data_IF_784175277539
#
_entry.id   IF_784175277539
#
_cell.length_a   1.000
_cell.length_b   1.000
_cell.length_c   1.000
_cell.angle_alpha   90.00
_cell.angle_beta   90.00
_cell.angle_gamma   90.00
#
_symmetry.space_group_name_H-M   'P 1'
#
loop_
_entity.id
_entity.type
_entity.pdbx_description
1 polymer ?
#
# COMPACT_ATOMS: atom_id res chain seq x y z
N UNK A 1 -5.30 8.20 -22.44
CA UNK A 1 -4.48 7.18 -22.87
C UNK A 1 -3.60 7.74 -23.42
N UNK A 2 -2.61 7.37 -23.13
CA UNK A 2 -0.70 7.44 -24.12
C UNK A 2 -0.54 7.02 -25.04
N UNK A 3 0.02 7.00 -26.19
CA UNK A 3 0.81 5.86 -27.31
C UNK A 3 2.05 7.01 -27.64
N UNK A 4 3.03 5.95 -27.41
CA UNK A 4 4.34 6.76 -27.71
C UNK A 4 4.87 5.64 -29.07
N UNK A 5 6.01 6.08 -30.03
CA UNK A 5 6.44 5.16 -30.83
C UNK A 5 8.13 5.31 -31.10
N UNK A 6 8.62 4.35 -30.93
CA UNK A 6 9.89 4.33 -30.78
C UNK A 6 10.81 2.84 -31.70
N UNK A 7 11.95 3.70 -32.66
CA UNK A 7 12.01 2.98 -33.67
C UNK A 7 13.34 2.95 -33.27
N UNK A 8 14.15 1.14 -33.92
CA UNK A 8 15.03 0.66 -33.13
C UNK A 8 16.07 0.87 -34.43
N UNK A 9 16.93 2.10 -33.38
CA UNK A 9 18.45 2.71 -33.93
C UNK A 9 19.25 1.66 -34.12
N UNK A 10 20.35 1.63 -35.26
CA UNK A 10 21.71 0.74 -35.35
C UNK A 10 21.98 0.18 -33.80
N UNK A 11 22.57 1.32 -32.68
CA UNK A 11 23.12 1.15 -31.60
C UNK A 11 22.53 0.74 -30.60
N UNK A 12 21.26 0.37 -30.87
CA UNK A 12 20.09 -0.40 -30.25
C UNK A 12 20.06 -1.73 -30.59
N UNK A 13 20.66 -2.25 -31.34
CA UNK A 13 20.40 -3.90 -32.52
C UNK A 13 20.90 -4.85 -31.46
N UNK A 14 19.93 -5.93 -31.21
CA UNK A 14 20.55 -6.73 -30.09
C UNK A 14 20.21 -6.86 -28.35
N UNK A 15 19.49 -5.11 -28.31
CA UNK A 15 19.55 -5.24 -27.04
C UNK A 15 18.07 -5.71 -26.62
N UNK A 16 17.42 -5.34 -25.50
CA UNK A 16 16.47 -6.71 -25.07
C UNK A 16 15.65 -5.50 -24.83
N UNK A 17 14.52 -5.75 -25.25
CA UNK A 17 13.22 -4.67 -25.58
C UNK A 17 12.51 -3.83 -24.03
N UNK A 18 12.82 -4.55 -22.72
CA UNK A 18 12.90 -3.62 -21.92
C UNK A 18 13.61 -2.97 -21.54
N UNK A 19 14.74 -3.32 -21.84
CA UNK A 19 15.92 -1.79 -21.83
C UNK A 19 16.31 -0.52 -22.70
N UNK A 20 15.83 -1.57 -23.89
CA UNK A 20 15.66 0.11 -25.02
C UNK A 20 14.58 0.76 -24.64
N UNK A 21 12.97 0.36 -24.14
CA UNK A 21 12.01 1.53 -23.41
C UNK A 21 12.59 1.81 -22.12
N UNK A 22 13.10 1.22 -21.01
CA UNK A 22 14.10 2.19 -20.54
C UNK A 22 14.46 3.44 -20.49
N UNK A 23 15.27 3.05 -21.43
CA UNK A 23 16.20 4.03 -22.18
C UNK A 23 15.55 5.51 -22.67
N UNK A 24 14.78 5.03 -23.57
CA UNK A 24 13.58 5.92 -24.32
C UNK A 24 12.95 6.60 -23.36
N UNK A 25 12.35 5.73 -21.64
CA UNK A 25 12.00 6.76 -20.55
C UNK A 25 12.86 7.34 -20.36
N UNK A 26 14.02 7.10 -20.06
CA UNK A 26 14.85 8.59 -19.63
C UNK A 26 15.14 9.98 -20.39
N UNK A 27 15.63 9.50 -21.94
CA UNK A 27 15.74 10.28 -22.76
C UNK A 27 14.62 11.21 -22.66
N UNK A 28 12.79 10.81 -22.75
CA UNK A 28 12.21 11.56 -22.88
C UNK A 28 11.43 11.77 -21.76
N UNK A 29 12.20 12.32 -20.30
CA UNK A 29 11.50 12.30 -19.27
C UNK A 29 10.29 11.56 -18.87
N UNK A 30 9.52 10.31 -19.37
CA UNK A 30 8.64 9.56 -19.01
C UNK A 30 8.29 9.36 -17.55
N UNK A 31 9.55 9.03 -16.48
CA UNK A 31 9.65 8.30 -15.38
C UNK A 31 9.50 6.94 -15.22
N UNK A 32 9.00 6.05 -16.19
CA UNK A 32 8.87 4.54 -16.04
C UNK A 32 10.08 4.13 -14.96
N UNK A 33 9.13 2.89 -13.88
CA UNK A 33 10.14 2.01 -13.08
C UNK A 33 10.44 0.70 -14.42
N UNK A 34 11.55 -0.08 -14.06
CA UNK A 34 11.30 -1.09 -14.87
C UNK A 34 10.54 -2.00 -14.35
N UNK A 35 9.46 -2.51 -12.75
CA UNK A 35 9.22 -3.35 -12.81
C UNK A 35 7.57 -2.99 -13.54
N UNK A 36 7.12 -1.21 -14.07
CA UNK A 36 6.20 -0.99 -14.65
C UNK A 36 6.44 -1.45 -15.74
N UNK A 37 7.27 -1.25 -16.51
CA UNK A 37 8.00 -1.39 -17.91
C UNK A 37 7.75 -3.23 -18.40
N UNK A 38 8.20 -3.90 -17.60
CA UNK A 38 8.14 -5.52 -16.98
C UNK A 38 6.31 -5.27 -17.40
N UNK A 39 6.12 -4.94 -16.45
CA UNK A 39 4.29 -5.21 -16.60
C UNK A 39 3.46 -4.91 -18.19
N UNK A 40 3.63 -4.08 -18.24
CA UNK A 40 3.12 -3.62 -19.11
C UNK A 40 3.23 -4.24 -20.97
N UNK A 41 4.74 -4.45 -21.00
CA UNK A 41 5.25 -5.31 -21.84
C UNK A 41 4.26 -6.71 -21.74
N UNK A 42 4.34 -7.82 -20.39
CA UNK A 42 3.71 -9.02 -20.27
C UNK A 42 2.37 -8.73 -20.61
N UNK A 43 1.55 -7.33 -20.68
CA UNK A 43 0.35 -6.99 -20.74
C UNK A 43 -0.52 -6.89 -22.27
N UNK A 44 0.53 -7.00 -23.41
CA UNK A 44 0.61 -6.75 -24.65
C UNK A 44 0.57 -4.98 -24.77
N UNK A 45 0.94 -4.31 -24.28
CA UNK A 45 0.47 -3.31 -24.18
C UNK A 45 2.09 -2.42 -25.65
N UNK A 46 2.71 -3.62 -26.24
CA UNK A 46 3.74 -3.20 -26.77
C UNK A 46 3.88 -4.05 -28.14
N UNK A 47 3.65 -3.34 -29.25
CA UNK A 47 3.74 -4.22 -30.65
C UNK A 47 4.64 -3.70 -31.51
N UNK A 48 5.19 -4.96 -32.18
CA UNK A 48 5.70 -4.10 -33.55
C UNK A 48 4.77 -3.95 -34.52
N UNK A 49 5.29 -2.55 -34.98
CA UNK A 49 4.21 -2.00 -36.36
C UNK A 49 4.07 -3.01 -37.92
N UNK A 50 5.60 -3.59 -37.71
CA UNK A 50 5.87 -4.72 -38.51
C UNK A 50 5.09 -5.87 -38.48
N UNK A 51 4.37 -6.52 -39.36
CA UNK A 51 3.46 -7.40 -39.52
C UNK A 51 4.85 -9.14 -39.70
N UNK A 52 4.29 -9.56 -39.50
CA UNK A 52 5.09 -10.84 -40.19
C UNK A 52 4.38 -11.39 -41.14
N UNK A 53 5.54 -12.23 -41.82
CA UNK A 53 4.55 -13.17 -43.52
C UNK A 53 3.32 -13.54 -42.41
N UNK A 54 1.88 -13.49 -43.35
CA UNK A 54 1.28 -13.74 -43.22
C UNK A 54 0.27 -13.00 -41.94
N UNK A 55 -0.04 -12.08 -41.52
CA UNK A 55 -0.46 -11.02 -40.63
C UNK A 55 -0.69 -10.96 -39.10
N UNK A 56 0.69 -12.55 -38.72
CA UNK A 56 0.35 -12.43 -37.22
C UNK A 56 0.91 -11.71 -36.39
N UNK A 57 0.77 -11.11 -35.04
CA UNK A 57 1.43 -9.86 -34.04
C UNK A 57 2.59 -11.01 -33.93
N UNK A 58 3.27 -10.32 -33.40
CA UNK A 58 4.40 -10.94 -32.74
C UNK A 58 3.99 -10.93 -31.15
N UNK A 59 4.11 -11.80 -30.20
CA UNK A 59 4.43 -11.68 -28.51
C UNK A 59 5.66 -11.58 -27.96
N UNK A 60 5.40 -10.06 -28.03
CA UNK A 60 7.10 -9.33 -26.80
C UNK A 60 6.75 -9.73 -26.03
N UNK A 61 8.02 -10.30 -25.78
CA UNK A 61 8.53 -10.34 -24.20
C UNK A 61 9.76 -9.68 -23.46
N UNK A 62 9.72 -9.31 -21.87
CA UNK A 62 10.71 -8.40 -22.16
C UNK A 62 12.22 -8.32 -22.07
N UNK A 63 12.50 -9.47 -22.54
CA UNK A 63 13.89 -10.51 -23.44
C UNK A 63 13.84 -10.29 -24.57
N UNK A 64 12.92 -10.24 -25.21
CA UNK A 64 12.95 -9.62 -27.12
C UNK A 64 14.05 -9.12 -27.18
N UNK A 65 15.20 -9.83 -28.22
CA UNK A 65 15.98 -9.02 -28.90
C UNK A 65 15.94 -8.07 -30.10
N UNK A 66 15.81 -6.73 -30.15
CA UNK A 66 15.53 -6.02 -30.68
C UNK A 66 16.40 -6.01 -32.35
N UNK A 67 15.86 -5.69 -33.15
CA UNK A 67 16.48 -5.79 -34.79
C UNK A 67 16.49 -3.71 -35.23
N UNK A 68 17.74 -3.84 -35.55
CA UNK A 68 17.64 -2.35 -36.25
C UNK A 68 16.63 -2.41 -37.13
N UNK A 69 15.91 -0.77 -37.50
CA UNK A 69 15.06 -0.48 -38.58
C UNK A 69 13.21 -1.00 -37.83
N UNK A 70 13.46 -1.63 -36.48
CA UNK A 70 11.86 -1.95 -36.14
C UNK A 70 11.29 -0.81 -35.54
N UNK A 71 9.95 -0.20 -36.10
CA UNK A 71 9.43 0.34 -35.25
C UNK A 71 8.10 -0.44 -34.10
N UNK A 72 8.58 0.42 -32.61
CA UNK A 72 7.51 -0.02 -31.50
C UNK A 72 6.56 0.62 -31.19
N UNK A 73 5.38 0.57 -31.13
CA UNK A 73 4.31 0.72 -30.63
C UNK A 73 3.81 0.73 -29.79
N UNK A 74 3.69 1.50 -28.51
CA UNK A 74 3.63 1.24 -27.07
C UNK A 74 2.54 1.82 -26.53
N UNK A 75 0.97 1.25 -26.12
CA UNK A 75 -0.06 1.77 -25.80
C UNK A 75 -0.46 1.80 -23.95
N UNK A 76 0.22 2.92 -23.29
CA UNK A 76 0.24 2.75 -21.96
C UNK A 76 -1.32 3.48 -21.93
N UNK A 77 -2.13 2.38 -21.39
CA UNK A 77 -3.15 2.85 -20.42
C UNK A 77 -2.69 4.13 -19.65
N UNK A 78 -3.49 5.54 -19.56
CA UNK A 78 -3.02 6.29 -18.93
C UNK A 78 -3.43 5.76 -17.28
N UNK A 79 -3.05 5.95 -16.10
CA UNK A 79 -3.28 5.42 -14.57
C UNK A 79 -4.53 5.87 -14.54
N UNK A 80 -5.74 4.75 -14.53
CA UNK A 80 -7.15 5.45 -14.06
C UNK A 80 -6.84 6.59 -12.83
N UNK A 81 -7.17 7.55 -13.43
CA UNK A 81 -7.12 8.30 -11.72
C UNK A 81 -8.38 8.15 -11.25
N UNK A 82 -7.54 7.39 -9.69
CA UNK A 82 -8.83 6.86 -8.67
C UNK A 82 -9.43 8.26 -8.75
N UNK A 83 -10.97 8.84 -8.77
CA UNK A 83 -11.31 9.45 -9.06
C UNK A 83 -11.53 9.56 -7.26
N UNK A 84 -11.14 9.82 -6.05
CA UNK A 84 -11.23 9.84 -4.81
C UNK A 84 -12.49 10.69 -4.60
N UNK A 85 -13.63 9.93 -4.91
CA UNK A 85 -15.27 11.33 -4.78
C UNK A 85 -15.29 11.23 -2.95
N UNK A 86 -15.86 12.50 -3.05
CA UNK A 86 -16.41 12.81 -0.92
C UNK A 86 -17.57 11.83 -1.06
N UNK A 87 -17.49 11.18 -0.24
CA UNK A 87 -18.70 10.35 0.74
C UNK A 87 -19.48 10.99 1.86
N UNK A 88 -20.63 11.09 1.89
CA UNK A 88 -21.38 11.31 3.14
C UNK A 88 -21.51 10.18 4.20
N UNK A 89 -20.43 9.80 4.65
CA UNK A 89 -20.54 8.54 5.59
C UNK A 89 -20.03 9.56 7.22
N UNK A 90 -20.91 9.46 8.32
CA UNK A 90 -20.86 9.82 9.60
C UNK A 90 -19.62 9.86 9.70
N UNK A 91 -18.50 10.53 10.62
CA UNK A 91 -17.64 10.38 11.23
C UNK A 91 -17.57 11.28 12.56
N UNK A 92 -16.92 10.16 14.08
CA UNK A 92 -16.86 10.82 14.95
C UNK A 92 -15.00 11.42 15.45
N UNK A 93 -15.29 12.70 15.07
CA UNK A 93 -14.60 12.73 15.62
C UNK A 93 -14.60 13.25 17.56
N UNK A 94 -13.14 12.94 17.62
CA UNK A 94 -13.14 13.10 18.90
C UNK A 94 -12.09 14.25 19.50
N UNK A 95 -11.24 14.58 18.28
CA UNK A 95 -10.38 16.28 18.61
C UNK A 95 -10.21 16.98 17.15
N UNK A 96 -10.24 17.74 17.19
CA UNK A 96 -9.90 18.78 16.07
C UNK A 96 -9.25 19.94 16.62
N UNK A 97 -8.02 20.32 15.79
CA UNK A 97 -7.54 21.49 15.40
C UNK A 97 -6.82 22.12 13.96
N UNK A 98 -6.61 23.37 13.63
CA UNK A 98 -5.71 23.52 12.51
C UNK A 98 -5.14 22.85 11.91
N UNK A 99 -4.54 21.56 12.64
CA UNK A 99 -3.28 20.95 12.11
C UNK A 99 -3.83 19.23 12.08
N UNK A 100 -4.48 18.89 12.84
CA UNK A 100 -5.03 17.47 12.98
C UNK A 100 -6.61 17.39 13.08
N UNK A 101 -6.69 15.97 12.73
CA UNK A 101 -7.84 15.22 13.71
C UNK A 101 -7.72 13.88 14.18
N UNK A 102 -8.28 13.86 15.39
CA UNK A 102 -8.34 12.12 15.67
C UNK A 102 -9.71 11.77 15.20
N UNK A 103 -10.14 10.57 14.37
CA UNK A 103 -11.09 10.11 14.38
C UNK A 103 -11.37 8.80 15.02
N UNK A 104 -12.66 8.43 16.01
CA UNK A 104 -12.70 6.87 16.31
C UNK A 104 -13.36 6.05 15.11
N UNK A 105 -12.63 5.67 14.22
CA UNK A 105 -12.81 4.57 12.98
C UNK A 105 -13.98 4.13 13.90
N UNK A 106 -14.61 3.28 13.06
CA UNK A 106 -15.79 2.14 13.42
C UNK A 106 -15.01 0.87 12.91
N UNK A 107 -15.59 -0.61 13.50
CA UNK A 107 -15.27 -1.41 12.80
C UNK A 107 -15.93 -1.91 11.54
N UNK A 108 -15.58 -2.35 10.86
CA UNK A 108 -15.92 -2.42 9.32
C UNK A 108 -15.54 -1.51 8.31
N UNK A 109 -14.87 -0.11 8.52
CA UNK A 109 -14.48 0.91 7.60
C UNK A 109 -12.97 0.73 7.32
N UNK A 110 -12.86 0.49 6.07
CA UNK A 110 -11.31 0.31 5.31
C UNK A 110 -10.93 2.09 5.48
N UNK A 111 -9.94 2.05 5.37
CA UNK A 111 -9.03 3.22 5.66
C UNK A 111 -8.72 4.01 4.20
N UNK A 112 -8.52 3.24 3.27
CA UNK A 112 -8.18 4.07 1.90
C UNK A 112 -8.59 3.04 0.70
N UNK A 113 -9.04 3.69 -0.34
CA UNK A 113 -8.64 2.63 -1.66
C UNK A 113 -7.88 1.53 -1.76
N UNK A 114 -8.64 0.22 -2.00
CA UNK A 114 -7.79 -1.09 -2.22
C UNK A 114 -8.36 -1.75 -2.94
N UNK A 115 -7.53 -2.65 -3.68
CA UNK A 115 -8.31 -3.73 -4.54
C UNK A 115 -9.63 -4.41 -3.51
N UNK A 116 -11.19 -4.57 -4.01
CA UNK A 116 -11.80 -4.75 -3.29
C UNK A 116 -12.84 -3.57 -2.70
N UNK A 117 -12.50 -2.85 -1.94
CA UNK A 117 -13.04 -1.64 -1.90
C UNK A 117 -12.39 -0.31 -2.77
N UNK A 118 -12.96 0.43 -3.46
CA UNK A 118 -12.54 1.58 -4.01
C UNK A 118 -13.14 2.59 -3.81
N UNK A 119 -14.21 2.46 -2.73
CA UNK A 119 -15.62 3.40 -2.33
C UNK A 119 -15.63 3.22 -1.09
N UNK A 120 -16.24 3.95 -0.35
CA UNK A 120 -17.44 3.66 1.08
C UNK A 120 -15.64 3.35 1.69
N UNK A 121 -14.68 4.04 2.18
CA UNK A 121 -13.78 4.66 2.05
C UNK A 121 -13.61 5.44 3.56
N UNK A 122 -12.62 5.20 5.13
CA UNK A 122 -12.52 6.55 5.41
C UNK A 122 -12.01 7.76 4.72
N UNK A 123 -11.12 7.63 3.78
CA UNK A 123 -10.25 8.93 2.67
C UNK A 123 -11.72 9.51 1.61
N UNK A 124 -12.64 8.97 1.83
CA UNK A 124 -13.85 9.12 1.14
C UNK A 124 -14.96 10.20 2.30
N UNK A 125 -14.96 9.60 3.11
CA UNK A 125 -15.52 10.29 4.52
C UNK A 125 -14.94 11.90 5.16
N UNK A 126 -13.49 11.52 5.13
CA UNK A 126 -12.30 12.32 5.28
C UNK A 126 -12.76 13.61 4.10
N UNK A 127 -12.95 13.36 2.63
CA UNK A 127 -12.77 14.30 1.85
C UNK A 127 -14.52 14.82 1.59
N UNK A 128 -15.45 14.07 2.40
CA UNK A 128 -17.06 15.33 2.61
C UNK A 128 -16.53 16.21 4.08
N UNK A 129 -16.02 15.88 4.58
CA UNK A 129 -16.40 16.42 6.25
C UNK A 129 -15.16 17.72 6.14
N UNK A 130 -13.70 17.35 5.57
CA UNK A 130 -12.91 18.73 5.57
C UNK A 130 -12.87 19.39 4.43
N UNK A 131 -12.67 20.29 4.28
CA UNK A 131 -12.45 21.37 3.33
C UNK A 131 -11.31 20.88 2.55
N UNK A 132 -9.72 21.01 3.58
CA UNK A 132 -8.98 20.90 3.34
C UNK A 132 -8.09 19.65 4.32
N UNK A 133 -7.19 19.42 3.44
CA UNK A 133 -6.56 17.62 4.06
C UNK A 133 -5.01 17.79 3.16
N UNK A 134 -4.10 17.27 4.12
CA UNK A 134 -2.71 17.17 3.52
C UNK A 134 -2.79 16.30 2.19
N UNK A 135 -2.34 16.94 1.16
CA UNK A 135 -2.20 16.38 -0.36
C UNK A 135 -1.21 15.31 -0.53
N UNK A 136 0.30 15.85 0.44
CA UNK A 136 1.26 15.03 0.13
C UNK A 136 1.13 13.22 -0.65
N UNK A 137 0.31 13.06 -0.27
CA UNK A 137 -0.35 11.49 -0.92
C UNK A 137 -1.54 12.13 -1.74
N UNK A 138 -1.58 11.81 -2.76
CA UNK A 138 -2.98 12.86 -3.50
C UNK A 138 -4.07 11.41 -3.33
N UNK A 139 -3.29 10.17 -3.10
CA UNK A 139 -4.00 8.84 -3.34
C UNK A 139 -4.91 8.55 -1.79
N UNK A 140 -4.48 8.88 -1.04
CA UNK A 140 -4.47 9.40 0.73
C UNK A 140 -4.93 10.53 1.30
N UNK A 141 -5.49 11.21 0.97
CA UNK A 141 -5.27 12.66 1.04
C UNK A 141 -5.64 12.85 3.01
N UNK A 142 -4.93 13.28 3.87
CA UNK A 142 -4.47 13.10 5.42
C UNK A 142 -4.12 11.74 5.94
N UNK A 143 -4.13 10.91 5.17
CA UNK A 143 -3.76 9.71 6.15
C UNK A 143 -2.11 9.76 6.24
N UNK A 144 -1.61 9.66 7.10
CA UNK A 144 -0.39 9.25 8.11
C UNK A 144 -0.12 7.99 8.19
N UNK A 145 -1.37 7.23 9.16
CA UNK A 145 -1.08 5.54 8.96
C UNK A 145 -2.27 5.04 8.91
N UNK A 146 -2.60 3.46 9.26
CA UNK A 146 -3.91 2.80 9.12
C UNK A 146 -4.14 1.97 10.15
N UNK A 147 -5.78 1.69 10.53
CA UNK A 147 -6.13 0.78 11.19
C UNK A 147 -6.46 -0.32 9.95
N UNK A 148 -6.78 -1.83 10.54
CA UNK A 148 -6.99 -2.64 9.90
C UNK A 148 -8.66 -2.67 9.79
N UNK A 149 -9.61 -2.58 8.64
CA UNK A 149 -10.33 -3.11 8.21
C UNK A 149 -11.56 -3.22 10.04
N UNK A 150 -11.41 -4.43 10.22
CA UNK A 150 -12.32 -4.92 11.34
C UNK A 150 -11.47 -4.55 12.84
N UNK A 151 -10.80 -2.90 12.52
CA UNK A 151 -10.10 -2.42 13.98
C UNK A 151 -10.94 -1.35 14.09
N UNK A 152 -11.63 -1.34 15.01
CA UNK A 152 -12.03 0.04 15.54
C UNK A 152 -11.30 1.08 16.29
N UNK A 153 -11.61 2.02 16.78
CA UNK A 153 -10.72 3.07 17.38
C UNK A 153 -10.03 4.20 16.53
N UNK A 154 -9.26 5.25 17.39
CA UNK A 154 -8.73 5.81 17.00
C UNK A 154 -7.59 6.11 16.15
N UNK A 155 -7.69 6.98 14.75
CA UNK A 155 -6.90 7.31 13.81
C UNK A 155 -6.55 8.74 13.56
N UNK A 156 -5.34 9.33 13.65
CA UNK A 156 -5.17 10.95 13.70
C UNK A 156 -4.85 10.81 11.80
N UNK A 157 -5.49 12.19 11.76
CA UNK A 157 -5.84 12.90 10.09
C UNK A 157 -5.19 13.94 9.97
N UNK A 158 -3.92 14.32 9.26
CA UNK A 158 -3.56 15.43 9.16
C UNK A 158 -4.26 16.36 8.02
N UNK A 159 -4.35 17.67 8.70
CA UNK A 159 -5.27 18.54 7.62
C UNK A 159 -4.39 19.50 7.22
N UNK A 160 -2.83 19.37 6.89
CA UNK A 160 -2.24 20.25 6.56
C UNK A 160 -0.72 19.51 6.03
N UNK A 161 0.20 19.76 5.23
CA UNK A 161 1.27 19.28 4.89
C UNK A 161 2.35 19.40 5.87
N UNK A 162 2.28 20.20 6.89
CA UNK A 162 3.25 20.63 7.95
C UNK A 162 2.96 19.60 9.25
N UNK A 163 1.88 19.08 9.43
CA UNK A 163 1.56 18.25 10.54
C UNK A 163 1.57 16.93 9.83
N UNK A 164 1.14 16.42 8.69
CA UNK A 164 1.83 15.31 7.88
C UNK A 164 3.00 15.05 7.82
N UNK A 165 3.92 15.77 7.17
CA UNK A 165 5.34 15.41 7.69
C UNK A 165 6.00 15.51 8.95
N UNK A 166 5.10 16.04 9.97
CA UNK A 166 5.85 15.80 11.69
C UNK A 166 5.24 14.51 12.32
N UNK A 167 3.71 14.05 11.72
CA UNK A 167 2.95 12.72 11.78
C UNK A 167 4.25 12.03 11.59
N UNK A 168 4.37 12.11 10.07
CA UNK A 168 5.39 10.80 9.37
C UNK A 168 6.32 10.54 9.83
N UNK A 169 7.07 11.56 10.84
CA UNK A 169 8.06 11.49 11.24
C UNK A 169 8.36 10.69 12.67
N UNK A 170 6.96 11.07 13.49
CA UNK A 170 6.74 10.73 14.36
C UNK A 170 6.21 9.01 14.38
N UNK A 171 5.49 8.72 13.27
CA UNK A 171 5.71 7.45 13.17
C UNK A 171 6.64 6.60 12.85
N UNK A 172 7.42 7.35 11.84
CA UNK A 172 8.79 6.25 11.80
C UNK A 172 9.85 6.16 12.66
N UNK A 173 9.75 7.57 13.50
CA UNK A 173 10.78 7.62 14.35
C UNK A 173 9.63 6.50 15.98
N UNK A 174 8.77 5.86 15.60
CA UNK A 174 8.30 5.46 16.70
C UNK A 174 8.41 6.24 18.54
N UNK A 175 7.74 7.52 17.78
CA UNK A 175 7.61 8.29 19.00
C UNK A 175 6.55 8.62 19.47
N UNK A 176 5.61 7.76 18.45
CA UNK A 176 4.21 8.13 19.28
C UNK A 176 3.39 6.99 19.62
N UNK A 177 3.26 6.94 20.80
CA UNK A 177 2.67 5.82 21.72
C UNK A 177 0.97 5.44 21.36
N UNK A 178 0.82 4.06 21.27
CA UNK A 178 -0.24 3.57 21.12
C UNK A 178 -1.19 2.37 21.71
N UNK A 179 -2.25 2.62 22.02
CA UNK A 179 -2.58 1.76 22.93
C UNK A 179 -3.55 0.97 22.67
N UNK A 180 -3.63 -0.51 22.41
CA UNK A 180 -5.53 -1.38 21.86
C UNK A 180 -5.74 -1.73 23.26
N UNK A 181 -7.22 -2.26 23.18
CA UNK A 181 -7.61 -3.05 24.30
C UNK A 181 -8.14 -4.35 23.41
N UNK A 182 -8.16 -5.52 23.66
CA UNK A 182 -8.11 -6.75 22.75
C UNK A 182 -8.84 -7.84 24.15
N UNK A 183 -10.10 -8.67 23.45
CA UNK A 183 -10.38 -9.24 24.00
C UNK A 183 -9.86 -11.07 23.07
N UNK A 184 -9.06 -11.60 23.56
CA UNK A 184 -8.69 -12.79 23.15
C UNK A 184 -9.15 -13.81 24.07
N UNK A 185 -9.33 -15.36 23.56
CA UNK A 185 -9.60 -16.93 23.66
C UNK A 185 -8.29 -17.33 24.44
N UNK A 186 -9.23 -18.16 25.41
CA UNK A 186 -8.15 -18.39 26.41
C UNK A 186 -7.54 -17.28 26.99
N UNK A 187 -6.68 -18.24 28.37
CA UNK A 187 -6.39 -17.59 29.77
C UNK A 187 -5.12 -17.32 29.34
N UNK A 188 -4.44 -16.27 29.48
CA UNK A 188 -3.34 -16.19 29.09
C UNK A 188 -2.37 -15.87 29.95
N UNK A 189 -0.95 -16.33 30.23
CA UNK A 189 -0.26 -17.31 31.21
C UNK A 189 0.60 -15.94 32.10
N UNK A 190 0.84 -15.07 31.54
CA UNK A 190 1.51 -13.78 32.07
C UNK A 190 0.74 -12.47 32.14
N UNK A 191 0.71 -12.22 33.48
CA UNK A 191 0.31 -10.98 33.50
C UNK A 191 0.90 -9.74 32.51
N UNK A 192 1.79 -9.54 31.89
CA UNK A 192 2.75 -8.95 30.87
C UNK A 192 3.86 -9.89 30.37
N UNK A 193 4.06 -9.18 29.42
CA UNK A 193 4.89 -10.05 28.17
C UNK A 193 5.24 -9.44 27.10
N UNK A 194 6.61 -9.45 26.30
CA UNK A 194 7.10 -8.78 25.06
C UNK A 194 6.50 -10.10 24.33
N UNK A 195 6.19 -9.86 22.94
CA UNK A 195 6.16 -10.40 21.83
C UNK A 195 6.93 -10.38 20.68
N UNK A 196 8.17 -10.61 20.66
CA UNK A 196 9.65 -9.94 20.12
C UNK A 196 9.43 -10.93 18.32
N UNK A 197 8.76 -11.26 17.73
CA UNK A 197 8.61 -12.18 16.33
C UNK A 197 8.52 -11.38 15.64
N UNK A 198 9.63 -12.08 14.23
CA UNK A 198 9.48 -11.16 13.09
C UNK A 198 7.69 -11.58 12.49
N UNK A 199 7.44 -10.55 11.46
CA UNK A 199 6.27 -10.66 10.84
C UNK A 199 6.32 -10.79 9.26
N UNK A 200 6.30 -11.45 8.58
CA UNK A 200 6.60 -11.83 7.19
C UNK A 200 4.91 -12.22 6.61
N UNK A 201 4.67 -12.49 4.96
CA UNK A 201 3.84 -12.87 4.33
C UNK A 201 3.46 -14.20 4.95
N UNK A 202 2.52 -15.20 4.89
CA UNK A 202 2.21 -16.22 5.26
C UNK A 202 2.27 -17.32 4.12
N UNK A 203 3.42 -18.05 3.97
CA UNK A 203 3.51 -18.80 2.96
C UNK A 203 3.02 -19.58 1.79
N UNK A 204 1.59 -20.14 2.31
CA UNK A 204 0.77 -20.65 1.03
C UNK A 204 -0.42 -19.79 1.49
N UNK A 205 -0.96 -19.02 1.97
CA UNK A 205 -2.03 -18.31 2.17
C UNK A 205 -1.71 -16.37 1.87
N UNK A 206 -1.30 -16.52 0.99
CA UNK A 206 -0.65 -15.06 0.25
C UNK A 206 -1.32 -13.53 0.56
N UNK A 207 -2.47 -13.89 1.09
CA UNK A 207 -3.62 -12.35 1.55
C UNK A 207 -2.97 -12.58 2.92
N UNK A 208 -2.42 -13.50 3.67
CA UNK A 208 -2.57 -13.55 5.17
C UNK A 208 -1.05 -13.16 6.19
N UNK A 209 -0.74 -12.81 6.54
CA UNK A 209 0.61 -12.16 7.47
C UNK A 209 0.65 -13.43 8.54
N UNK A 210 2.03 -13.71 9.00
CA UNK A 210 2.20 -14.86 9.79
C UNK A 210 3.22 -14.63 10.56
N UNK A 211 3.68 -15.49 11.76
CA UNK A 211 5.12 -15.42 12.18
C UNK A 211 5.93 -16.16 10.78
N UNK A 212 6.92 -15.28 10.90
CA UNK A 212 8.04 -16.12 9.92
C UNK A 212 9.35 -16.02 9.91
N UNK A 213 10.30 -16.57 9.24
CA UNK A 213 12.02 -16.24 9.74
C UNK A 213 12.77 -16.02 8.08
N UNK A 214 11.89 -15.91 7.36
CA UNK A 214 12.26 -16.02 5.95
C UNK A 214 12.82 -14.34 5.72
N UNK A 215 13.69 -14.18 4.66
CA UNK A 215 14.27 -13.08 4.39
C UNK A 215 13.18 -11.78 4.02
N UNK A 216 11.99 -12.14 3.80
CA UNK A 216 11.01 -11.07 4.04
C UNK A 216 10.50 -10.57 4.72
N UNK A 217 10.68 -11.31 5.91
CA UNK A 217 9.90 -10.82 7.07
C UNK A 217 10.52 -9.88 7.72
N UNK A 218 9.79 -9.06 8.66
CA UNK A 218 10.05 -7.93 9.06
C UNK A 218 10.50 -7.71 10.93
N UNK A 219 10.87 -7.45 11.48
CA UNK A 219 11.18 -7.20 12.61
C UNK A 219 9.89 -6.71 13.49
N UNK A 220 8.91 -7.00 14.64
CA UNK A 220 7.81 -7.01 15.00
C UNK A 220 8.04 -6.92 16.16
N UNK A 221 7.31 -6.10 17.05
CA UNK A 221 7.11 -6.32 18.70
C UNK A 221 6.30 -5.24 19.25
N UNK A 222 5.73 -6.36 19.79
CA UNK A 222 4.51 -6.15 20.83
C UNK A 222 4.94 -6.35 22.39
N UNK A 223 4.42 -5.49 23.05
CA UNK A 223 4.01 -5.43 24.50
C UNK A 223 2.51 -5.85 24.90
N UNK A 224 2.43 -6.45 25.81
CA UNK A 224 0.83 -6.60 26.65
C UNK A 224 1.09 -6.68 27.79
N UNK A 225 -0.20 -6.29 28.11
CA UNK A 225 -0.66 -6.37 29.61
C UNK A 225 -2.27 -7.05 30.00
N UNK A 226 -2.30 -8.11 30.83
CA UNK A 226 -3.44 -8.59 31.07
C UNK A 226 -4.28 -7.71 32.01
N UNK A 227 -5.29 -7.38 31.35
CA UNK A 227 -6.38 -6.69 32.15
C UNK A 227 -7.03 -7.24 32.87
N UNK A 228 -8.06 -8.27 32.33
CA UNK A 228 -8.70 -9.64 33.28
C UNK A 228 -8.49 -10.86 32.59
N UNK A 229 -8.68 -11.69 33.14
CA UNK A 229 -8.87 -13.11 33.00
C UNK A 229 -10.17 -13.78 33.23
N UNK A 230 -10.96 -14.58 32.32
CA UNK A 230 -11.69 -15.77 32.85
C UNK A 230 -11.02 -16.76 32.21
N UNK A 231 -11.68 -18.50 32.21
CA UNK A 231 -11.35 -19.14 31.96
C UNK A 231 -11.17 -19.44 30.53
N UNK A 232 -12.08 -18.56 29.94
CA UNK A 232 -12.09 -18.81 28.48
C UNK A 232 -11.71 -17.49 27.61
N UNK A 233 -11.23 -16.51 28.27
CA UNK A 233 -11.09 -15.26 27.77
C UNK A 233 -10.19 -14.66 28.74
N UNK A 234 -9.33 -13.41 27.54
CA UNK A 234 -8.34 -12.60 28.70
C UNK A 234 -8.59 -11.06 27.78
N UNK A 235 -8.77 -10.05 28.37
CA UNK A 235 -8.71 -8.77 28.35
C UNK A 235 -7.53 -8.34 28.04
N UNK A 236 -6.33 -7.69 27.43
CA UNK A 236 -5.28 -7.46 26.85
C UNK A 236 -5.32 -5.93 26.75
N UNK A 237 -4.29 -5.16 27.36
CA UNK A 237 -4.17 -4.19 26.58
C UNK A 237 -2.77 -3.95 26.00
N UNK A 238 -2.79 -3.70 25.15
CA UNK A 238 -1.68 -3.80 23.44
C UNK A 238 -0.65 -3.01 23.31
N UNK A 239 0.86 -2.53 22.95
CA UNK A 239 1.73 -1.76 22.75
C UNK A 239 2.25 -1.92 21.52
N UNK A 240 2.04 -1.78 20.61
CA UNK A 240 2.84 -2.01 19.64
C UNK A 240 4.40 -1.37 19.47
N UNK A 241 5.47 -1.52 19.06
CA UNK A 241 6.54 -0.55 19.21
C UNK A 241 6.74 -0.60 17.68
N UNK A 242 6.48 -1.38 17.06
CA UNK A 242 6.37 -1.92 15.42
C UNK A 242 4.78 -1.00 14.62
N UNK A 243 4.88 -1.02 13.34
CA UNK A 243 3.56 -1.60 13.02
C UNK A 243 3.45 -1.84 11.66
N UNK A 244 3.75 -3.54 11.81
CA UNK A 244 3.38 -4.56 10.46
C UNK A 244 1.95 -5.36 10.44
N UNK A 245 1.67 -5.12 9.10
CA UNK A 245 0.22 -5.44 8.99
C UNK A 245 -0.28 -6.57 9.98
N UNK A 246 -1.45 -6.24 10.75
CA UNK A 246 -1.94 -7.25 11.35
C UNK A 246 -1.54 -7.79 12.30
N UNK A 247 0.14 -6.87 12.76
CA UNK A 247 0.63 -7.29 13.91
C UNK A 247 0.39 -7.86 14.74
N UNK A 248 -0.67 -7.21 15.83
CA UNK A 248 -1.05 -7.65 17.08
C UNK A 248 -2.16 -8.99 16.94
N UNK A 249 -2.74 -9.02 15.73
CA UNK A 249 -3.83 -10.16 15.49
C UNK A 249 -2.75 -11.70 15.40
N UNK A 250 -1.64 -11.05 13.99
CA UNK A 250 -0.41 -12.22 13.94
C UNK A 250 0.26 -12.68 15.37
N UNK A 251 0.79 -11.59 16.49
CA UNK A 251 1.50 -11.97 17.40
C UNK A 251 0.72 -12.80 18.65
N UNK A 252 -0.70 -12.22 18.69
CA UNK A 252 -1.49 -12.87 19.68
C UNK A 252 -2.02 -14.66 19.27
N UNK A 253 -2.17 -14.51 17.66
CA UNK A 253 -2.48 -15.77 17.40
C UNK A 253 -1.52 -16.91 17.56
N UNK A 254 -0.04 -16.50 17.79
CA UNK A 254 1.11 -17.68 17.65
C UNK A 254 1.06 -18.05 18.67
#
# INVERSE_FOLDING_TARGET
>A
MKEYRLEVLPENEGKRLDICIMDFSQKNNLGFSRTFVQKFIKNGSVELEELLPGGKKVSLKPHYKLKSGQRLRIHIEGKKELSLAAENIPLEVVYEDNDLAVINKPSGLVVHPAPGNLKHTLVNALLYRFNELSDINPAKPGIVHRLDKETSGLIVIAKNNYAHLRLSRQFAKHSIQRIYVALVKGKMEFQEHVIELPIGRHPYKRKNMSVGFNESAKYAKTYYRTLKRTPAFSVLELKPYTGRTHQLRVHLAY
#
